data_IF_834600382614
#
_entry.id   IF_834600382614
#
_cell.length_a   1.000
_cell.length_b   1.000
_cell.length_c   1.000
_cell.angle_alpha   90.00
_cell.angle_beta   90.00
_cell.angle_gamma   90.00
#
_symmetry.space_group_name_H-M   'P 1'
#
loop_
_entity.id
_entity.type
_entity.pdbx_description
1 polymer ?
#
# COMPACT_ATOMS: atom_id res chain seq x y z
N UNK A 1 -10.40 20.64 17.67
CA UNK A 1 -11.45 20.56 16.01
C UNK A 1 -10.60 20.91 14.97
N UNK A 2 -9.61 20.01 14.68
CA UNK A 2 -8.61 20.08 12.93
C UNK A 2 -9.60 19.10 11.92
N UNK A 3 -9.58 19.56 11.20
CA UNK A 3 -10.63 19.02 9.71
C UNK A 3 -9.54 17.49 9.35
N UNK A 4 -10.95 16.72 9.24
CA UNK A 4 -10.58 15.14 8.63
C UNK A 4 -10.34 15.90 7.20
N UNK A 5 -9.02 16.43 6.15
CA UNK A 5 -8.94 16.07 5.21
C UNK A 5 -8.38 14.82 5.19
N UNK A 6 -8.96 14.14 4.08
CA UNK A 6 -8.64 12.62 3.29
C UNK A 6 -7.35 12.59 2.92
N UNK A 7 -6.43 12.21 3.24
CA UNK A 7 -5.12 11.88 3.32
C UNK A 7 -4.53 10.85 2.13
N UNK A 8 -5.12 10.25 1.73
CA UNK A 8 -5.23 8.57 0.95
C UNK A 8 -5.68 8.92 -0.56
N UNK A 9 -5.13 8.21 -1.08
CA UNK A 9 -6.13 8.49 -2.72
C UNK A 9 -7.00 6.54 -2.43
N UNK A 10 -8.30 7.15 -3.40
CA UNK A 10 -9.38 5.85 -2.37
C UNK A 10 -8.67 5.03 -3.82
N UNK A 11 -8.22 4.01 -3.05
CA UNK A 11 -8.47 2.52 -3.47
C UNK A 11 -9.36 2.42 -4.19
N UNK A 12 -9.09 1.52 -5.49
CA UNK A 12 -10.51 0.91 -6.37
C UNK A 12 -11.32 0.54 -5.16
N UNK A 13 -13.07 0.51 -5.68
CA UNK A 13 -13.61 0.11 -4.79
C UNK A 13 -13.80 -1.60 -5.10
N UNK A 14 -13.59 -1.89 -5.84
CA UNK A 14 -13.35 -3.66 -6.22
C UNK A 14 -12.41 -4.30 -5.13
N UNK A 15 -10.79 -3.77 -5.66
CA UNK A 15 -9.67 -4.17 -4.53
C UNK A 15 -10.28 -4.54 -3.25
N UNK A 16 -10.96 -3.26 -2.29
CA UNK A 16 -11.26 -3.51 -1.19
C UNK A 16 -12.41 -5.02 -0.90
N UNK A 17 -13.20 -5.37 -1.86
CA UNK A 17 -13.80 -6.83 -1.70
C UNK A 17 -12.81 -7.82 -1.88
N UNK A 18 -11.92 -7.94 -2.93
CA UNK A 18 -11.13 -8.61 -2.54
C UNK A 18 -9.87 -9.14 -1.46
N UNK A 19 -9.50 -7.58 -0.82
CA UNK A 19 -9.01 -7.55 -0.18
C UNK A 19 -9.80 -8.20 1.26
N UNK A 20 -10.97 -7.74 1.59
CA UNK A 20 -11.66 -8.44 2.14
C UNK A 20 -11.68 -9.68 2.42
N UNK A 21 -11.80 -10.64 1.24
CA UNK A 21 -11.90 -11.85 1.47
C UNK A 21 -10.48 -12.54 2.11
N UNK A 22 -9.51 -12.00 1.45
CA UNK A 22 -8.17 -12.32 1.97
C UNK A 22 -8.39 -11.79 3.44
N UNK A 23 -8.34 -10.99 4.33
CA UNK A 23 -8.08 -10.87 5.34
C UNK A 23 -9.06 -11.69 6.08
N UNK A 24 -10.41 -11.78 5.51
CA UNK A 24 -11.40 -13.06 6.22
C UNK A 24 -11.00 -14.03 6.09
N UNK A 25 -10.25 -14.73 5.70
CA UNK A 25 -9.72 -15.77 5.21
C UNK A 25 -8.81 -16.06 6.67
N UNK A 26 -7.66 -14.89 6.40
CA UNK A 26 -6.56 -15.05 7.39
C UNK A 26 -6.88 -15.17 8.63
N UNK A 27 -7.65 -14.16 9.15
CA UNK A 27 -8.62 -14.09 10.65
C UNK A 27 -9.94 -15.05 11.13
N UNK A 28 -10.12 -16.24 9.71
CA UNK A 28 -10.85 -17.51 10.35
C UNK A 28 -12.15 -16.22 10.53
N UNK A 29 -12.85 -15.36 9.64
CA UNK A 29 -14.17 -14.76 9.97
C UNK A 29 -14.78 -15.17 9.06
N UNK A 30 -16.16 -15.66 9.50
CA UNK A 30 -17.75 -15.57 8.83
C UNK A 30 -17.78 -14.70 7.54
N UNK A 31 -18.46 -14.28 6.72
CA UNK A 31 -18.85 -13.11 5.88
C UNK A 31 -19.98 -13.10 7.05
N UNK A 32 -21.03 -13.59 7.86
CA UNK A 32 -21.81 -13.32 8.11
C UNK A 32 -21.68 -12.32 9.58
N UNK A 33 -20.09 -12.37 10.42
CA UNK A 33 -19.94 -11.82 11.17
C UNK A 33 -18.79 -10.50 10.59
N UNK A 34 -18.64 -10.77 9.80
CA UNK A 34 -17.99 -9.53 8.77
C UNK A 34 -18.97 -8.36 8.14
N UNK A 35 -20.16 -8.88 7.92
CA UNK A 35 -21.11 -8.09 7.56
C UNK A 35 -21.73 -7.19 9.09
N UNK A 36 -22.02 -8.20 10.04
CA UNK A 36 -21.66 -7.40 11.22
C UNK A 36 -20.96 -6.43 11.68
N UNK A 37 -19.55 -6.82 11.57
CA UNK A 37 -18.82 -5.23 11.28
C UNK A 37 -18.82 -4.36 10.66
N UNK A 38 -19.39 -4.35 9.48
CA UNK A 38 -19.26 -3.18 8.61
C UNK A 38 -20.57 -2.12 8.53
N UNK A 39 -21.87 -3.32 9.15
CA UNK A 39 -23.49 -2.91 9.31
C UNK A 39 -24.01 -3.05 7.89
N UNK A 40 -23.65 -4.28 7.46
CA UNK A 40 -24.83 -4.57 5.77
C UNK A 40 -24.86 -5.96 6.25
N UNK A 41 -25.72 -6.42 5.13
CA UNK A 41 -25.90 -7.93 4.67
C UNK A 41 -24.58 -8.89 4.93
N UNK A 42 -24.92 -9.90 5.04
CA UNK A 42 -24.30 -11.14 4.73
C UNK A 42 -24.16 -11.19 2.69
N UNK A 43 -25.42 -11.18 2.14
CA UNK A 43 -25.30 -11.02 0.61
C UNK A 43 -24.46 -9.86 0.27
N UNK A 44 -24.49 -8.76 0.97
CA UNK A 44 -23.28 -7.59 0.17
C UNK A 44 -22.54 -7.53 0.24
N UNK A 45 -21.29 -8.52 1.47
CA UNK A 45 -20.02 -9.23 1.94
C UNK A 45 -20.02 -9.77 0.43
N UNK A 46 -20.74 -10.76 0.24
CA UNK A 46 -20.64 -12.14 -0.77
C UNK A 46 -20.61 -11.61 -1.70
N UNK A 47 -21.12 -10.62 -2.15
CA UNK A 47 -21.35 -9.62 -3.77
C UNK A 47 -19.97 -8.75 -3.96
N UNK A 48 -19.75 -8.14 -2.76
CA UNK A 48 -18.19 -7.72 -3.20
C UNK A 48 -17.04 -8.47 -3.10
N UNK A 49 -17.08 -9.62 -2.06
CA UNK A 49 -16.06 -10.37 -2.45
C UNK A 49 -15.65 -11.14 -3.50
N UNK A 50 -16.99 -11.30 -4.24
CA UNK A 50 -17.05 -11.76 -5.93
C UNK A 50 -16.83 -10.54 -6.87
N UNK A 51 -16.76 -9.86 -6.71
CA UNK A 51 -16.70 -8.42 -7.09
C UNK A 51 -18.25 -7.74 -7.81
N UNK A 52 -18.95 -9.11 -7.51
CA UNK A 52 -20.58 -8.48 -8.41
C UNK A 52 -21.16 -7.36 -8.43
N UNK A 53 -20.72 -6.91 -6.85
CA UNK A 53 -21.02 -5.37 -6.48
C UNK A 53 -19.71 -4.72 -5.91
N UNK A 54 -19.82 -3.17 -6.21
CA UNK A 54 -19.10 -2.24 -5.60
C UNK A 54 -19.60 -1.28 -4.67
N UNK A 55 -18.93 -1.27 -3.02
CA UNK A 55 -19.27 -0.80 -2.39
C UNK A 55 -19.48 0.71 -2.68
N UNK A 56 -20.01 1.36 -1.85
CA UNK A 56 -20.50 2.59 -2.28
C UNK A 56 -19.48 3.54 -1.66
N UNK A 57 -19.27 4.86 -1.63
CA UNK A 57 -18.22 5.51 -1.25
C UNK A 57 -18.16 5.81 0.43
N UNK A 58 -19.44 5.59 0.80
CA UNK A 58 -19.22 5.27 2.47
C UNK A 58 -19.01 4.05 2.96
N UNK A 59 -19.38 2.85 1.88
CA UNK A 59 -19.21 1.13 2.51
C UNK A 59 -17.62 1.42 2.34
N UNK A 60 -16.83 1.42 1.08
CA UNK A 60 -15.58 2.04 0.21
C UNK A 60 -14.68 2.32 1.97
N UNK A 61 -15.07 3.65 2.49
CA UNK A 61 -14.38 4.53 3.27
C UNK A 61 -14.31 3.26 4.84
N UNK A 62 -15.42 2.55 5.11
CA UNK A 62 -15.74 1.84 6.59
C UNK A 62 -14.75 0.46 5.79
N UNK A 63 -14.94 -0.31 5.06
CA UNK A 63 -13.88 -1.30 4.40
C UNK A 63 -12.29 -0.88 4.62
N UNK A 64 -11.88 0.66 4.16
CA UNK A 64 -10.17 0.82 3.91
C UNK A 64 -9.99 1.05 5.51
N UNK A 65 -11.25 1.51 6.33
CA UNK A 65 -10.30 1.64 7.76
C UNK A 65 -10.21 0.27 8.24
N UNK A 66 -11.12 -0.73 8.24
CA UNK A 66 -10.81 -2.42 8.37
C UNK A 66 -9.91 -2.60 7.74
N UNK A 67 -9.64 -2.42 6.85
CA UNK A 67 -7.92 -3.31 6.01
C UNK A 67 -6.86 -2.66 6.02
N UNK A 68 -6.71 -1.43 6.86
CA UNK A 68 -5.16 -0.47 6.45
C UNK A 68 -4.53 -1.30 7.00
N UNK A 69 -3.18 -1.69 6.72
CA UNK A 69 -1.76 -2.75 7.51
C UNK A 69 -1.57 -2.34 8.76
N UNK A 70 -1.31 -3.18 9.65
CA UNK A 70 -1.05 -3.01 11.28
C UNK A 70 -0.12 -4.05 11.35
N UNK A 71 0.93 -3.82 11.38
CA UNK A 71 1.97 -5.05 11.33
C UNK A 71 2.49 -4.98 12.87
N UNK A 72 1.24 -6.16 13.66
CA UNK A 72 1.34 -6.53 15.24
C UNK A 72 1.83 -7.88 15.57
N UNK A 73 1.82 -8.93 14.13
CA UNK A 73 2.51 -9.86 14.17
C UNK A 73 3.80 -10.27 14.98
N UNK A 74 4.64 -11.06 15.17
CA UNK A 74 6.07 -11.29 14.96
C UNK A 74 6.92 -11.73 13.63
N UNK A 75 5.98 -12.29 12.82
CA UNK A 75 6.08 -12.27 11.17
C UNK A 75 5.59 -10.68 10.59
N UNK A 76 5.02 -9.89 10.92
CA UNK A 76 5.34 -8.97 10.54
C UNK A 76 6.27 -7.44 10.88
N UNK A 77 6.71 -8.00 12.73
CA UNK A 77 7.90 -7.64 12.96
C UNK A 77 8.95 -7.91 12.05
N UNK A 78 9.43 -9.31 11.97
CA UNK A 78 10.29 -9.67 11.69
C UNK A 78 10.63 -9.16 9.83
N UNK A 79 9.26 -8.47 9.08
CA UNK A 79 9.33 -7.90 7.92
C UNK A 79 9.98 -6.53 8.38
N UNK A 80 9.37 -6.25 8.95
CA UNK A 80 9.73 -4.65 9.48
C UNK A 80 11.26 -4.28 9.47
N UNK A 81 11.80 -5.46 10.56
CA UNK A 81 13.37 -5.61 10.70
C UNK A 81 14.05 -5.30 9.43
N UNK A 82 13.58 -6.37 8.60
CA UNK A 82 14.21 -6.77 7.43
C UNK A 82 14.07 -5.02 6.55
N UNK A 83 13.20 -4.78 6.19
CA UNK A 83 13.06 -3.17 5.64
C UNK A 83 14.44 -2.37 6.19
N UNK A 84 14.10 -1.85 7.63
CA UNK A 84 15.10 -1.20 8.11
C UNK A 84 16.63 -1.82 8.12
N UNK A 85 16.62 -2.95 8.23
CA UNK A 85 18.33 -3.33 8.03
C UNK A 85 18.57 -3.29 6.46
N UNK A 86 17.73 -2.55 5.37
CA UNK A 86 18.22 -2.65 4.08
C UNK A 86 19.02 -2.12 3.89
N UNK A 87 20.06 -2.59 3.07
CA UNK A 87 21.03 -1.50 2.36
C UNK A 87 20.69 -0.81 1.44
N UNK A 88 19.43 -1.29 0.17
CA UNK A 88 19.23 -0.78 -0.58
C UNK A 88 18.07 0.28 -0.11
N UNK A 89 18.27 1.25 -0.75
CA UNK A 89 16.87 2.33 -0.64
C UNK A 89 15.06 1.91 -0.39
N UNK A 90 14.87 1.42 0.72
CA UNK A 90 13.89 0.42 0.53
C UNK A 90 12.55 1.44 1.51
N UNK A 91 11.34 1.04 1.69
CA UNK A 91 10.28 1.83 2.74
C UNK A 91 9.36 0.94 2.36
N UNK A 92 8.45 0.57 3.63
CA UNK A 92 7.38 -0.64 3.30
C UNK A 92 5.99 0.83 3.47
N UNK A 93 4.97 0.80 3.18
CA UNK A 93 4.20 1.25 3.62
C UNK A 93 2.69 0.64 3.41
N UNK A 94 1.51 1.44 4.07
CA UNK A 94 -0.22 0.15 3.74
C UNK A 94 -0.09 0.38 2.43
N UNK A 95 -0.65 0.01 1.47
CA UNK A 95 -0.89 -0.34 0.70
C UNK A 95 -2.18 0.57 0.06
N UNK A 96 -2.80 0.68 1.13
CA UNK A 96 -4.58 1.60 0.85
C UNK A 96 -4.17 2.88 1.14
N UNK A 97 -3.49 3.06 2.32
CA UNK A 97 -3.36 4.19 3.16
C UNK A 97 -2.02 5.05 2.82
N UNK A 98 -1.07 4.75 2.40
CA UNK A 98 0.64 5.35 2.03
C UNK A 98 1.28 5.51 3.31
N UNK A 99 0.70 5.12 4.44
CA UNK A 99 0.85 5.59 5.48
C UNK A 99 2.42 4.81 5.72
N UNK A 100 3.85 5.29 6.29
CA UNK A 100 5.34 4.63 6.12
C UNK A 100 4.77 3.76 7.51
N UNK A 101 5.22 2.30 7.05
CA UNK A 101 5.35 1.49 8.33
C UNK A 101 7.02 1.27 8.84
N UNK A 102 7.77 1.25 7.43
CA UNK A 102 9.30 1.08 8.46
C UNK A 102 9.89 1.72 6.46
N UNK A 103 11.39 2.03 7.19
CA UNK A 103 12.27 2.80 6.25
C UNK A 103 13.86 2.07 6.49
N UNK A 104 14.35 2.08 5.25
CA UNK A 104 16.05 2.01 5.62
C UNK A 104 16.42 2.74 5.75
N UNK A 105 17.94 2.89 6.47
CA UNK A 105 19.08 3.91 7.00
C UNK A 105 19.09 4.43 5.67
N UNK A 106 19.02 3.94 4.39
CA UNK A 106 19.37 4.22 2.81
C UNK A 106 18.40 5.07 2.47
N UNK A 107 17.15 4.84 2.70
CA UNK A 107 15.89 5.49 2.21
C UNK A 107 15.87 6.86 3.34
N UNK A 108 16.01 6.29 4.29
CA UNK A 108 15.71 7.38 5.55
C UNK A 108 16.64 8.91 4.79
N UNK A 109 17.75 8.56 4.83
CA UNK A 109 18.86 9.85 4.60
C UNK A 109 18.88 10.65 3.29
N UNK A 110 17.57 10.16 2.67
CA UNK A 110 17.35 10.70 1.22
C UNK A 110 15.99 11.79 1.63
N UNK A 111 15.52 11.76 2.72
CA UNK A 111 14.76 12.55 3.11
C UNK A 111 14.94 13.46 3.93
N UNK A 112 14.42 14.81 4.15
CA UNK A 112 14.37 15.79 4.88
C UNK A 112 13.98 16.29 6.33
N UNK A 113 13.04 15.15 6.34
CA UNK A 113 12.35 14.65 7.80
C UNK A 113 13.32 13.30 8.30
N UNK A 114 13.64 13.16 9.34
CA UNK A 114 13.54 11.98 10.01
C UNK A 114 12.71 10.94 9.78
N UNK A 115 12.54 9.82 9.63
CA UNK A 115 12.17 8.76 9.43
C UNK A 115 10.87 8.42 10.18
N UNK A 116 11.41 8.30 11.70
CA UNK A 116 10.57 8.26 13.18
C UNK A 116 9.58 9.89 13.21
N UNK A 117 9.42 10.12 12.44
CA UNK A 117 8.50 11.65 12.32
C UNK A 117 7.48 11.17 10.80
N UNK A 118 8.02 10.34 10.35
CA UNK A 118 6.92 9.90 8.91
C UNK A 118 6.21 8.45 9.14
N UNK A 119 7.05 8.14 10.51
CA UNK A 119 6.09 6.19 10.55
C UNK A 119 4.80 7.04 10.69
N UNK A 120 3.85 6.20 10.43
CA UNK A 120 2.28 6.52 10.68
C UNK A 120 1.37 7.55 9.58
N UNK A 121 2.52 8.36 9.18
CA UNK A 121 1.98 9.65 8.46
C UNK A 121 1.84 8.85 6.67
N UNK A 122 0.63 9.47 6.41
CA UNK A 122 0.47 8.69 5.08
C UNK A 122 1.75 9.53 3.39
N UNK A 123 2.46 8.85 3.10
CA UNK A 123 3.12 9.79 2.29
C UNK A 123 2.86 9.97 0.78
N UNK A 124 1.29 9.70 0.99
CA UNK A 124 0.76 10.24 -0.35
C UNK A 124 0.83 11.64 -0.84
N UNK A 125 0.70 12.83 0.63
CA UNK A 125 0.51 14.36 0.37
C UNK A 125 2.47 14.52 -0.60
N UNK A 126 3.12 13.59 -1.22
CA UNK A 126 4.27 13.99 -1.35
C UNK A 126 4.20 13.53 -2.76
N UNK A 127 3.72 12.30 -3.19
CA UNK A 127 3.70 12.16 -4.35
C UNK A 127 3.20 12.64 -5.64
N UNK A 128 4.62 12.68 -6.02
CA UNK A 128 4.69 13.56 -7.41
C UNK A 128 3.46 12.82 -8.56
N UNK A 129 3.48 13.85 -9.89
CA UNK A 129 2.31 13.77 -10.76
C UNK A 129 2.37 12.08 -11.63
N UNK A 130 3.93 11.53 -11.33
CA UNK A 130 3.83 10.12 -12.14
C UNK A 130 3.71 9.46 -10.88
N UNK A 131 3.59 9.27 -9.40
CA UNK A 131 3.22 8.48 -8.65
C UNK A 131 1.97 7.88 -8.67
N UNK A 132 1.13 9.28 -8.94
CA UNK A 132 -0.66 9.62 -9.06
C UNK A 132 -0.82 8.97 -9.82
N UNK A 133 -0.08 8.57 -11.44
CA UNK A 133 -0.67 8.42 -12.55
C UNK A 133 -0.48 6.81 -12.34
N UNK A 134 1.35 6.72 -11.66
CA UNK A 134 1.24 5.13 -11.11
C UNK A 134 -0.03 4.24 -10.27
N UNK A 135 -0.34 4.84 -9.28
CA UNK A 135 -1.06 4.42 -8.34
C UNK A 135 -3.07 4.34 -9.46
N UNK A 136 -2.91 5.47 -10.44
CA UNK A 136 -4.50 5.25 -11.08
C UNK A 136 -4.29 3.62 -12.41
N UNK A 137 -3.23 3.62 -12.46
CA UNK A 137 -2.83 2.38 -13.15
C UNK A 137 -3.02 1.04 -12.51
N UNK A 138 -2.43 0.81 -11.17
CA UNK A 138 -2.29 -0.08 -10.47
C UNK A 138 -3.43 -1.40 -10.75
N UNK A 139 -4.82 -1.27 -11.21
CA UNK A 139 -5.38 -2.38 -11.53
C UNK A 139 -5.43 -3.61 -12.63
N UNK A 140 -5.25 -2.34 -13.80
CA UNK A 140 -5.13 -2.32 -15.28
C UNK A 140 -3.49 -3.63 -15.27
N UNK A 141 -2.64 -2.89 -14.28
CA UNK A 141 -1.46 -3.57 -13.78
C UNK A 141 -1.48 -4.65 -13.55
N UNK A 142 -2.65 -5.45 -13.01
CA UNK A 142 -2.63 -6.54 -11.89
C UNK A 142 -2.35 -6.83 -10.49
N UNK A 143 -2.10 -5.02 -10.14
CA UNK A 143 -1.63 -5.09 -8.68
C UNK A 143 -2.38 -5.93 -7.63
N UNK A 144 -3.93 -6.39 -8.02
CA UNK A 144 -4.75 -6.91 -6.97
C UNK A 144 -5.18 -8.14 -6.92
N UNK A 145 -4.10 -8.80 -8.09
CA UNK A 145 -4.66 -10.41 -8.56
C UNK A 145 -3.94 -11.32 -6.91
N UNK A 146 -4.53 -12.33 -7.05
CA UNK A 146 -3.64 -13.13 -6.49
C UNK A 146 -2.35 -13.54 -5.96
N UNK A 147 -1.92 -13.40 -6.99
CA UNK A 147 -0.48 -12.74 -7.76
C UNK A 147 -0.07 -11.96 -8.11
N UNK A 148 -0.17 -10.82 -7.67
CA UNK A 148 0.05 -9.58 -8.39
C UNK A 148 2.15 -9.46 -8.47
N UNK A 149 1.84 -9.33 -9.43
CA UNK A 149 3.43 -8.72 -10.58
C UNK A 149 4.24 -8.08 -10.09
N UNK A 150 5.48 -7.61 -9.65
CA UNK A 150 6.11 -6.25 -9.45
C UNK A 150 6.06 -5.52 -10.34
N UNK A 151 5.80 -4.34 -9.98
CA UNK A 151 5.69 -3.12 -10.70
C UNK A 151 6.97 -2.31 -11.21
N UNK A 152 7.30 -1.93 -11.85
CA UNK A 152 8.47 -1.01 -12.49
C UNK A 152 7.51 0.60 -12.85
N UNK A 153 7.74 1.43 -11.58
CA UNK A 153 7.25 2.41 -11.59
C UNK A 153 8.51 3.71 -11.91
N UNK A 154 8.23 4.92 -12.83
CA UNK A 154 9.07 5.81 -13.03
C UNK A 154 8.31 6.78 -12.24
N UNK A 155 9.70 7.43 -11.20
CA UNK A 155 9.10 8.71 -10.14
C UNK A 155 9.62 9.96 -11.25
N UNK A 156 8.22 11.33 -10.94
CA UNK A 156 9.09 12.64 -11.36
C UNK A 156 9.59 13.16 -10.37
N UNK A 157 9.89 14.69 -10.38
CA UNK A 157 10.03 15.34 -8.96
C UNK A 157 8.89 15.78 -8.59
N UNK A 158 9.23 16.16 -6.97
CA UNK A 158 8.40 17.08 -6.09
C UNK A 158 8.85 18.31 -5.91
N UNK A 159 8.35 18.90 -5.41
CA UNK A 159 8.33 19.96 -4.59
C UNK A 159 8.24 19.91 -3.15
N UNK A 160 8.53 18.98 -2.51
CA UNK A 160 9.11 18.93 -0.67
C UNK A 160 10.36 18.96 -0.39
N UNK A 161 10.18 19.26 0.49
CA UNK A 161 12.24 19.08 0.90
C UNK A 161 11.68 18.31 2.59
N UNK A 162 10.67 17.80 3.05
CA UNK A 162 10.25 16.75 3.87
C UNK A 162 10.18 15.64 3.43
N UNK A 163 9.62 15.10 1.96
CA UNK A 163 9.96 13.81 1.46
C UNK A 163 10.24 14.23 0.06
N UNK A 164 11.34 14.49 -0.41
CA UNK A 164 11.92 15.00 -1.73
C UNK A 164 11.94 13.42 -2.57
N UNK A 165 11.29 13.51 -3.84
CA UNK A 165 11.09 12.31 -4.68
C UNK A 165 12.14 12.93 -6.15
N UNK A 166 12.68 12.35 -6.78
CA UNK A 166 13.73 12.70 -7.15
C UNK A 166 13.46 11.63 -8.68
N UNK A 167 13.78 12.30 -9.93
CA UNK A 167 13.66 11.46 -11.76
C UNK A 167 14.55 10.29 -11.48
N UNK A 168 13.78 9.07 -11.60
CA UNK A 168 14.02 7.72 -11.26
C UNK A 168 13.10 6.48 -11.27
N UNK A 169 13.85 5.57 -11.29
CA UNK A 169 12.97 4.12 -11.12
C UNK A 169 12.69 3.44 -9.34
N UNK A 170 11.29 2.71 -9.16
CA UNK A 170 11.52 2.18 -7.88
C UNK A 170 10.34 0.56 -8.78
N UNK A 171 10.69 -0.16 -7.68
CA UNK A 171 10.02 -1.33 -7.94
C UNK A 171 8.93 -1.08 -7.05
N UNK A 172 7.87 -1.53 -6.90
CA UNK A 172 6.81 -1.68 -5.88
C UNK A 172 6.18 -3.44 -5.87
N UNK A 173 6.25 -3.87 -4.87
CA UNK A 173 5.89 -5.05 -4.43
C UNK A 173 4.59 -5.11 -3.82
N UNK A 174 3.56 -5.35 -3.95
CA UNK A 174 2.60 -5.88 -2.73
C UNK A 174 2.82 -7.06 -2.25
N UNK A 175 2.58 -6.99 -0.44
CA UNK A 175 2.99 -7.81 0.55
C UNK A 175 2.02 -8.12 1.20
N UNK A 176 1.59 -9.38 1.57
CA UNK A 176 0.57 -9.67 2.76
C UNK A 176 0.93 -9.93 3.63
N UNK A 177 0.25 -8.98 5.07
CA UNK A 177 0.97 -9.01 5.95
C UNK A 177 0.17 -10.41 6.63
N UNK A 178 0.33 -10.91 8.10
CA UNK A 178 -0.15 -12.06 8.67
C UNK A 178 -1.57 -12.12 9.23
N UNK A 179 -2.22 -11.12 9.20
CA UNK A 179 -3.55 -11.32 9.10
C UNK A 179 -4.20 -11.07 8.01
N UNK A 180 -3.40 -10.97 7.04
CA UNK A 180 -4.64 -10.71 5.73
C UNK A 180 -4.29 -9.60 5.06
N UNK A 181 -4.26 -8.23 5.87
CA UNK A 181 -3.60 -6.71 5.15
C UNK A 181 -2.82 -6.65 4.55
N UNK A 182 -2.44 -5.61 3.33
CA UNK A 182 -1.89 -5.99 2.21
C UNK A 182 -0.71 -4.04 3.08
N UNK A 183 0.77 -4.65 2.44
CA UNK A 183 1.47 -3.63 2.66
C UNK A 183 2.04 -3.53 1.52
N UNK A 184 2.66 -2.28 0.72
CA UNK A 184 3.51 -2.24 -0.24
C UNK A 184 4.91 -1.66 0.19
N UNK A 185 5.64 -2.79 -0.64
CA UNK A 185 7.12 -2.88 -0.59
C UNK A 185 7.77 -1.80 -1.76
N UNK A 186 8.63 -0.60 -1.52
CA UNK A 186 8.85 0.58 -2.25
C UNK A 186 10.61 0.25 -2.65
N UNK A 187 11.19 -0.08 -3.00
CA UNK A 187 12.63 0.12 -3.46
C UNK A 187 12.85 0.95 -4.44
N UNK A 188 14.07 1.51 -4.65
CA UNK A 188 14.59 2.13 -5.35
C UNK A 188 15.53 1.31 -6.38
N UNK A 189 15.25 1.52 -7.79
CA UNK A 189 15.98 0.43 -8.48
C UNK A 189 17.30 1.20 -8.95
N UNK A 190 18.40 1.04 -8.60
CA UNK A 190 19.50 1.49 -9.15
C UNK A 190 19.53 1.80 -10.86
N UNK A 191 20.01 2.57 -11.20
CA UNK A 191 20.09 2.72 -12.63
C UNK A 191 20.28 1.61 -12.96
N UNK A 192 20.21 0.60 -13.71
CA UNK A 192 20.50 -0.46 -14.22
C UNK A 192 21.80 0.11 -15.46
N UNK A 193 23.04 -0.72 -14.94
CA UNK A 193 23.86 -0.56 -15.87
C UNK A 193 23.90 -0.99 -17.67
N UNK A 194 23.58 -0.29 -17.78
CA UNK A 194 23.09 -0.33 -19.39
C UNK A 194 23.59 -1.32 -20.02
N UNK A 195 21.66 -1.71 -20.38
CA UNK A 195 22.30 -3.72 -21.32
C UNK A 195 23.25 -3.82 -21.43
N UNK A 196 24.05 -5.01 -20.83
CA UNK A 196 24.87 -5.89 -21.53
C UNK A 196 24.28 -6.68 -23.13
N UNK A 197 24.83 -5.77 -24.04
CA UNK A 197 24.55 -5.92 -25.24
C UNK A 197 24.58 -7.74 -25.24
N UNK A 198 23.30 -8.48 -25.67
CA UNK A 198 23.58 -9.66 -26.11
C UNK A 198 25.30 -9.64 -26.95
N UNK A 199 26.05 -10.50 -27.27
CA UNK A 199 26.63 -11.95 -27.29
C UNK A 199 27.58 -12.54 -27.07
#
# INVERSE_FOLDING_TARGET
MAASSSLAAPAPPHALGRSLRVWRAARRVKQAHAAELLGVSQTTISRWESGALEPSPREAARLADLLVARPESDADRALLDLVESSTQAAHLVCDLSHRLLAASSSRAAEWGLPARELIDVSLWRYASPAIQAAEAGLEAAGWYEPVAPSLTVETGANDSNEVPIRPGRMSWTRLRLADGRFARLVRAQGLSPSGRNGL
#
